data_IF_120115325715
#
_entry.id   IF_120115325715
#
_cell.length_a   1.000
_cell.length_b   1.000
_cell.length_c   1.000
_cell.angle_alpha   90.00
_cell.angle_beta   90.00
_cell.angle_gamma   90.00
#
_symmetry.space_group_name_H-M   'P 1'
#
loop_
_entity.id
_entity.type
_entity.pdbx_description
1 polymer ?
#
# COMPACT_ATOMS: atom_id res chain seq x y z
N UNK A 1 -44.26 -29.09 67.99
CA UNK A 1 -43.98 -29.14 67.01
C UNK A 1 -44.95 -28.77 65.76
N UNK A 2 -44.64 -28.62 64.75
CA UNK A 2 -43.83 -28.11 63.79
C UNK A 2 -44.16 -27.34 63.12
N UNK A 3 -43.25 -26.48 62.64
CA UNK A 3 -43.86 -25.45 61.42
C UNK A 3 -43.33 -25.72 60.04
N UNK A 4 -44.60 -25.57 58.75
CA UNK A 4 -44.03 -25.51 57.62
C UNK A 4 -44.71 -24.68 57.08
N UNK A 5 -43.96 -23.94 56.17
CA UNK A 5 -44.21 -22.67 55.03
C UNK A 5 -43.29 -23.86 54.00
N UNK A 6 -43.23 -23.16 52.87
CA UNK A 6 -42.96 -22.67 51.58
C UNK A 6 -44.04 -21.88 50.78
N UNK A 7 -44.34 -20.54 50.29
CA UNK A 7 -44.69 -20.14 49.33
C UNK A 7 -43.29 -19.85 48.32
N UNK A 8 -43.21 -20.21 47.12
CA UNK A 8 -42.28 -20.20 45.80
C UNK A 8 -42.74 -20.64 44.04
N UNK A 9 -43.18 -19.83 44.00
CA UNK A 9 -43.71 -19.79 42.20
C UNK A 9 -43.51 -18.81 41.52
N UNK A 10 -42.72 -17.42 41.88
CA UNK A 10 -42.70 -16.14 41.59
C UNK A 10 -41.24 -16.07 40.89
N UNK A 11 -40.66 -16.70 40.44
CA UNK A 11 -39.57 -16.21 40.06
C UNK A 11 -38.54 -16.67 38.99
N UNK A 12 -39.59 -18.09 38.56
CA UNK A 12 -39.28 -18.44 37.12
C UNK A 12 -39.74 -17.32 35.52
N UNK A 13 -41.11 -16.80 36.23
CA UNK A 13 -41.27 -15.57 34.95
C UNK A 13 -39.59 -14.36 34.51
N UNK A 14 -39.76 -13.64 35.81
CA UNK A 14 -39.14 -12.48 35.72
C UNK A 14 -37.64 -12.70 34.87
N UNK A 15 -37.10 -14.12 34.72
CA UNK A 15 -35.50 -14.30 34.62
C UNK A 15 -35.72 -14.22 32.49
N UNK A 16 -36.95 -14.82 31.90
CA UNK A 16 -36.77 -14.96 30.83
C UNK A 16 -37.18 -13.89 30.05
N UNK A 17 -38.06 -12.77 30.91
CA UNK A 17 -38.36 -11.29 30.13
C UNK A 17 -36.89 -10.43 30.15
N UNK A 18 -35.72 -10.56 31.01
CA UNK A 18 -34.61 -9.97 31.04
C UNK A 18 -33.46 -10.55 29.67
N UNK A 19 -33.99 -11.52 29.13
CA UNK A 19 -32.88 -12.27 28.22
C UNK A 19 -32.96 -11.90 27.23
N UNK A 20 -34.10 -10.83 26.47
CA UNK A 20 -34.86 -9.92 25.70
C UNK A 20 -34.40 -8.72 25.77
N UNK A 21 -33.60 -8.32 26.80
CA UNK A 21 -33.56 -6.76 26.38
C UNK A 21 -31.95 -6.82 25.96
N UNK A 22 -30.94 -7.77 26.03
CA UNK A 22 -29.87 -7.44 25.31
C UNK A 22 -30.14 -8.19 23.87
N UNK A 23 -30.78 -8.38 23.34
CA UNK A 23 -30.74 -7.84 21.41
C UNK A 23 -30.61 -6.57 21.14
N UNK A 24 -29.52 -5.72 22.03
CA UNK A 24 -28.83 -4.64 21.73
C UNK A 24 -28.26 -4.42 20.35
N UNK A 25 -28.87 -4.04 19.56
CA UNK A 25 -28.49 -4.19 17.89
C UNK A 25 -26.75 -3.61 17.84
N UNK A 26 -26.18 -4.23 17.58
CA UNK A 26 -24.73 -4.36 17.09
C UNK A 26 -24.51 -3.07 16.37
N UNK A 27 -25.31 -1.75 15.98
CA UNK A 27 -25.10 -0.74 15.38
C UNK A 27 -23.01 -0.80 15.59
N UNK A 28 -22.48 -1.61 15.00
CA UNK A 28 -20.85 -0.86 14.45
C UNK A 28 -21.72 0.37 13.81
N UNK A 29 -21.43 1.76 14.46
CA UNK A 29 -20.90 2.89 14.18
C UNK A 29 -19.87 2.98 13.46
N UNK A 30 -20.77 3.02 11.75
CA UNK A 30 -19.90 3.12 10.50
C UNK A 30 -18.59 3.76 11.06
N UNK A 31 -17.48 2.73 11.21
CA UNK A 31 -15.81 3.94 11.26
C UNK A 31 -15.49 4.21 10.32
N UNK A 32 -15.55 4.07 8.69
CA UNK A 32 -15.79 4.29 7.84
C UNK A 32 -16.25 5.55 7.52
N UNK A 33 -17.42 6.06 8.02
CA UNK A 33 -18.56 6.99 7.97
C UNK A 33 -17.68 8.42 7.95
N UNK A 34 -16.69 8.35 8.45
CA UNK A 34 -15.73 9.48 8.68
C UNK A 34 -15.01 9.73 7.29
N UNK A 35 -15.10 8.54 6.38
CA UNK A 35 -14.51 8.71 5.22
C UNK A 35 -15.03 9.41 4.08
N UNK A 36 -14.14 10.08 2.71
CA UNK A 36 -14.95 10.26 1.43
C UNK A 36 -15.47 8.84 1.01
N UNK A 37 -15.98 9.38 0.20
CA UNK A 37 -16.76 8.41 -0.93
C UNK A 37 -15.74 6.95 -1.77
N UNK A 38 -14.51 7.95 -1.90
CA UNK A 38 -13.50 6.54 -2.36
C UNK A 38 -13.00 6.01 -1.76
N UNK A 39 -11.80 6.24 -0.48
CA UNK A 39 -11.63 5.60 0.29
C UNK A 39 -12.57 4.41 1.31
N UNK A 40 -14.34 4.94 1.32
CA UNK A 40 -14.83 4.68 1.89
C UNK A 40 -15.35 3.01 1.12
N UNK A 41 -15.25 3.31 -0.07
CA UNK A 41 -15.52 2.15 -1.10
C UNK A 41 -13.76 1.25 -1.10
N UNK A 42 -13.03 1.46 -1.20
CA UNK A 42 -11.99 0.54 -0.96
C UNK A 42 -11.96 -0.16 0.67
N UNK A 43 -12.34 0.57 1.43
CA UNK A 43 -12.36 -0.07 2.69
C UNK A 43 -13.72 -1.07 3.02
N UNK A 44 -14.90 -0.61 2.22
CA UNK A 44 -15.81 -1.57 1.91
C UNK A 44 -15.66 -3.03 0.72
N UNK A 45 -14.64 -2.72 0.21
CA UNK A 45 -13.89 -3.33 -0.64
C UNK A 45 -12.90 -4.65 -0.25
N UNK A 46 -12.22 -4.39 0.86
CA UNK A 46 -11.56 -4.71 1.65
C UNK A 46 -12.45 -5.92 2.93
N UNK A 47 -12.86 -5.45 3.22
CA UNK A 47 -14.26 -5.97 3.74
C UNK A 47 -14.90 -7.18 3.40
N UNK A 48 -15.43 -7.20 2.12
CA UNK A 48 -15.92 -7.91 1.26
C UNK A 48 -15.10 -8.92 0.97
N UNK A 49 -13.69 -8.93 0.94
CA UNK A 49 -12.40 -9.62 0.28
C UNK A 49 -12.08 -10.63 1.90
N UNK A 50 -12.22 -10.21 2.72
CA UNK A 50 -12.01 -10.66 4.17
C UNK A 50 -13.31 -11.97 4.48
N UNK A 51 -14.42 -11.77 3.98
CA UNK A 51 -15.51 -12.64 3.61
C UNK A 51 -14.82 -13.43 3.26
N UNK A 52 -14.82 -13.50 1.76
CA UNK A 52 -14.10 -14.43 0.92
C UNK A 52 -13.03 -15.22 1.64
N UNK A 53 -12.20 -14.69 2.12
CA UNK A 53 -11.44 -15.58 2.49
C UNK A 53 -12.03 -16.45 4.14
N UNK A 54 -13.07 -16.04 4.53
CA UNK A 54 -13.87 -16.42 5.84
C UNK A 54 -14.42 -17.48 5.18
N UNK A 55 -15.45 -17.25 3.99
CA UNK A 55 -15.77 -18.40 3.66
C UNK A 55 -15.20 -19.57 2.90
N UNK A 56 -13.97 -19.28 2.01
CA UNK A 56 -12.86 -20.14 1.72
C UNK A 56 -12.55 -21.29 2.76
N UNK A 57 -12.09 -20.54 3.93
CA UNK A 57 -11.99 -21.11 5.68
C UNK A 57 -12.55 -21.91 5.57
N UNK A 58 -14.25 -21.73 5.69
CA UNK A 58 -15.60 -22.37 6.68
C UNK A 58 -15.34 -24.08 5.31
N UNK A 59 -15.47 -23.72 3.80
CA UNK A 59 -14.91 -25.09 2.90
C UNK A 59 -14.03 -25.34 3.38
N UNK A 60 -13.24 -25.18 3.82
CA UNK A 60 -11.52 -25.92 3.51
C UNK A 60 -10.78 -25.81 2.85
N UNK A 61 -11.04 -25.34 1.78
CA UNK A 61 -10.59 -24.49 0.30
C UNK A 61 -9.24 -24.35 0.81
N UNK A 62 -8.73 -23.40 1.91
CA UNK A 62 -7.23 -23.15 1.59
C UNK A 62 -7.14 -23.09 3.20
N UNK A 63 -5.76 -23.55 3.49
CA UNK A 63 -4.96 -23.59 4.30
C UNK A 63 -5.62 -22.55 5.85
N UNK A 64 -4.48 -23.13 7.29
CA UNK A 64 -4.82 -22.08 7.81
C UNK A 64 -3.63 -20.79 8.08
N UNK A 65 -2.68 -21.54 7.22
CA UNK A 65 -1.73 -20.75 6.78
C UNK A 65 -2.05 -19.56 5.75
N UNK A 66 -2.18 -19.88 4.93
CA UNK A 66 -3.09 -18.64 3.84
C UNK A 66 -3.96 -17.71 4.49
N UNK A 67 -5.21 -18.31 5.31
CA UNK A 67 -6.22 -17.65 5.86
C UNK A 67 -5.43 -16.72 6.57
N UNK A 68 -4.26 -17.15 7.54
CA UNK A 68 -3.68 -15.58 8.26
C UNK A 68 -3.55 -14.56 7.59
N UNK A 69 -2.90 -15.22 6.55
CA UNK A 69 -2.09 -14.19 5.88
C UNK A 69 -2.58 -13.12 5.37
N UNK A 70 -3.26 -14.00 4.61
CA UNK A 70 -4.43 -13.12 3.89
C UNK A 70 -5.45 -11.61 4.52
N UNK A 71 -5.76 -12.47 5.55
CA UNK A 71 -6.59 -11.58 6.98
C UNK A 71 -5.41 -10.93 7.23
N UNK A 72 -4.10 -10.82 7.94
CA UNK A 72 -3.05 -10.06 7.97
C UNK A 72 -2.80 -9.08 7.49
N UNK A 73 -2.67 -9.38 5.63
CA UNK A 73 -2.72 -8.22 4.90
C UNK A 73 -3.67 -7.84 4.55
N UNK A 74 -5.13 -7.59 4.39
CA UNK A 74 -6.43 -6.71 4.23
C UNK A 74 -6.20 -6.28 5.55
N UNK A 75 -6.23 -6.44 6.51
CA UNK A 75 -6.02 -5.42 8.24
C UNK A 75 -4.64 -4.30 7.71
N UNK A 76 -3.48 -4.95 7.26
CA UNK A 76 -2.20 -4.16 6.63
C UNK A 76 -2.82 -2.59 5.57
N UNK A 77 -3.08 -3.24 4.46
CA UNK A 77 -4.17 -2.36 3.43
C UNK A 77 -4.89 -1.48 3.92
N UNK A 78 -5.85 -1.54 4.83
CA UNK A 78 -6.97 -1.09 5.77
C UNK A 78 -6.09 0.12 6.37
N UNK A 79 -5.35 -0.68 7.41
CA UNK A 79 -4.36 0.41 8.21
C UNK A 79 -3.84 1.50 7.20
N UNK A 80 -2.73 1.30 6.18
CA UNK A 80 -2.69 2.45 5.25
C UNK A 80 -3.05 2.84 4.72
N UNK A 81 -4.63 2.58 3.99
CA UNK A 81 -5.56 3.46 3.36
C UNK A 81 -6.20 4.48 4.23
N UNK A 82 -6.39 4.02 5.66
CA UNK A 82 -6.80 4.92 6.97
C UNK A 82 -5.91 5.97 7.03
N UNK A 83 -4.71 5.37 7.17
CA UNK A 83 -3.33 6.26 7.27
C UNK A 83 -3.23 7.43 6.43
N UNK A 84 -3.37 7.24 4.77
CA UNK A 84 -3.03 7.85 3.89
C UNK A 84 -4.42 9.32 3.80
N UNK A 85 -5.96 8.37 4.35
CA UNK A 85 -6.49 9.69 3.91
C UNK A 85 -6.52 10.67 5.30
N UNK A 86 -5.90 10.31 6.34
CA UNK A 86 -5.84 11.01 7.69
C UNK A 86 -4.58 11.71 7.47
N UNK A 87 -3.70 11.77 6.77
CA UNK A 87 -2.55 12.57 6.93
C UNK A 87 -2.82 13.21 5.62
N UNK A 88 -3.47 12.94 4.61
CA UNK A 88 -3.59 13.82 3.45
C UNK A 88 -4.87 14.64 3.41
N UNK A 89 -5.72 14.04 4.38
CA UNK A 89 -6.60 14.77 4.54
C UNK A 89 -7.70 14.83 3.13
N UNK A 90 -7.70 14.19 1.84
CA UNK A 90 -7.68 14.00 0.81
C UNK A 90 -8.81 12.17 0.48
N UNK A 91 -9.76 12.58 -0.48
CA UNK A 91 -10.52 11.42 -0.47
C UNK A 91 -9.78 10.87 -1.71
N UNK A 92 -8.12 10.95 -1.72
CA UNK A 92 -7.73 10.13 -2.98
C UNK A 92 -6.69 9.15 -2.23
N UNK A 93 -6.91 8.01 -3.12
CA UNK A 93 -6.13 6.49 -2.32
C UNK A 93 -5.89 5.87 -3.56
N UNK A 94 -4.39 5.77 -3.52
CA UNK A 94 -4.17 4.99 -4.91
C UNK A 94 -4.37 3.39 -4.81
N UNK A 95 -4.22 2.35 -5.76
CA UNK A 95 -4.40 1.16 -5.71
C UNK A 95 -2.88 0.79 -4.78
N UNK A 96 -3.35 -0.14 -3.98
CA UNK A 96 -2.59 -0.68 -2.31
C UNK A 96 -2.17 -1.73 -2.43
N UNK A 97 -0.52 -2.09 -3.17
CA UNK A 97 -0.25 -3.45 -2.86
C UNK A 97 0.61 -3.71 -1.49
N UNK A 98 -0.02 -4.82 -0.78
CA UNK A 98 0.76 -5.24 0.40
C UNK A 98 1.42 -6.99 0.15
N UNK A 99 2.73 -6.79 0.18
CA UNK A 99 3.39 -8.03 0.22
C UNK A 99 4.30 -8.06 1.31
N UNK A 100 4.81 -9.38 2.04
CA UNK A 100 5.54 -10.16 2.61
C UNK A 100 6.81 -10.45 2.13
N UNK A 101 7.91 -10.31 2.47
CA UNK A 101 9.43 -10.40 1.78
C UNK A 101 9.20 -11.46 1.08
N UNK A 102 8.98 -12.95 1.45
CA UNK A 102 9.01 -13.59 0.19
C UNK A 102 8.32 -13.57 -0.82
N UNK A 103 7.46 -12.68 -0.85
CA UNK A 103 6.44 -12.24 -1.87
C UNK A 103 6.32 -11.66 -2.81
N UNK A 104 8.03 -10.31 -2.85
CA UNK A 104 8.49 -9.05 -3.33
C UNK A 104 8.77 -9.44 -5.21
N UNK A 105 8.55 -11.18 -5.57
CA UNK A 105 8.41 -11.76 -6.58
C UNK A 105 7.10 -11.48 -7.47
N UNK A 106 6.28 -10.79 -6.52
CA UNK A 106 4.83 -11.07 -7.14
C UNK A 106 4.52 -9.48 -7.62
N UNK A 107 5.49 -8.47 -7.30
CA UNK A 107 5.91 -7.24 -7.95
C UNK A 107 6.67 -7.06 -8.79
N UNK A 108 7.84 -7.92 -8.45
CA UNK A 108 9.06 -6.98 -9.16
C UNK A 108 9.80 -8.37 -9.60
N UNK A 109 9.88 -8.25 -10.89
CA UNK A 109 11.04 -9.17 -11.64
C UNK A 109 12.30 -9.38 -11.07
N UNK A 110 12.75 -8.10 -10.64
CA UNK A 110 14.24 -8.36 -9.92
C UNK A 110 13.71 -7.46 -7.98
N UNK A 111 13.79 -8.32 -7.51
CA UNK A 111 13.38 -7.40 -5.75
C UNK A 111 14.17 -6.98 -5.32
N UNK A 112 14.00 -5.95 -5.43
CA UNK A 112 14.67 -4.34 -4.35
C UNK A 112 14.93 -5.23 -3.14
N UNK A 113 16.46 -5.09 -2.54
CA UNK A 113 17.21 -5.23 -1.15
C UNK A 113 16.07 -4.78 -0.25
N UNK A 114 15.57 -5.65 0.75
CA UNK A 114 14.38 -4.82 2.13
C UNK A 114 15.37 -3.68 2.82
N UNK A 115 16.77 -3.56 2.74
CA UNK A 115 17.99 -2.54 3.62
C UNK A 115 17.97 -0.89 2.40
N UNK A 116 17.59 -0.81 1.35
CA UNK A 116 17.50 0.04 0.42
C UNK A 116 16.06 0.68 0.79
N UNK A 117 14.64 0.04 0.60
CA UNK A 117 13.66 0.54 0.79
C UNK A 117 13.32 2.09 1.24
N UNK A 118 13.05 2.69 0.90
CA UNK A 118 12.33 4.24 1.66
C UNK A 118 11.53 4.65 1.39
N UNK A 119 10.63 5.24 2.25
CA UNK A 119 8.93 5.79 1.91
C UNK A 119 9.09 7.01 0.76
N UNK A 120 8.13 7.02 0.03
CA UNK A 120 8.28 7.68 -1.68
C UNK A 120 9.35 7.04 -2.31
N UNK A 121 9.80 6.86 -2.37
CA UNK A 121 10.69 5.70 -3.52
C UNK A 121 9.82 5.19 -4.39
N UNK A 122 10.11 4.82 -5.68
CA UNK A 122 9.57 4.20 -6.72
C UNK A 122 10.40 3.41 -7.76
N UNK A 123 9.87 2.36 -7.81
CA UNK A 123 10.51 1.31 -8.18
C UNK A 123 9.85 1.10 -9.40
N UNK A 124 10.75 0.63 -11.00
CA UNK A 124 10.38 0.18 -12.09
C UNK A 124 9.50 1.34 -12.77
N UNK A 125 8.86 2.37 -12.08
CA UNK A 125 8.59 3.29 -13.04
C UNK A 125 6.46 2.81 -12.36
N UNK A 126 6.79 1.94 -11.87
CA UNK A 126 5.58 1.49 -11.62
C UNK A 126 4.73 1.14 -10.33
N UNK A 127 5.68 1.30 -8.87
CA UNK A 127 5.10 1.12 -7.65
C UNK A 127 6.21 1.98 -6.94
N UNK A 128 5.56 3.16 -5.61
CA UNK A 128 6.19 3.69 -4.88
C UNK A 128 6.18 2.96 -3.35
N UNK A 129 7.06 3.04 -2.56
CA UNK A 129 6.62 2.27 -1.46
C UNK A 129 6.16 3.55 -0.36
N UNK A 130 5.49 2.91 0.22
CA UNK A 130 4.80 3.84 1.35
C UNK A 130 5.07 3.07 2.56
N UNK A 131 5.95 2.27 3.22
CA UNK A 131 6.28 2.04 4.30
C UNK A 131 5.68 -0.14 4.89
N UNK A 132 5.93 0.19 6.06
CA UNK A 132 5.71 -1.31 6.65
C UNK A 132 4.45 -0.90 7.89
N UNK A 133 3.96 -2.19 7.35
CA UNK A 133 2.68 -2.45 8.18
C UNK A 133 2.80 -3.86 9.13
N UNK A 134 2.85 -3.93 10.40
CA UNK A 134 2.62 -4.68 11.08
C UNK A 134 1.05 -5.50 11.35
N UNK A 135 0.34 -6.70 10.97
CA UNK A 135 -0.46 -7.17 11.58
C UNK A 135 -0.60 -8.56 11.55
N UNK A 136 0.15 -8.97 12.53
CA UNK A 136 0.35 -10.64 12.87
C UNK A 136 1.63 -11.23 12.17
N UNK A 137 1.90 -10.83 10.84
CA UNK A 137 3.11 -10.78 10.26
C UNK A 137 3.86 -9.22 9.24
N UNK A 138 4.92 -8.97 8.90
CA UNK A 138 5.43 -7.90 8.29
C UNK A 138 4.93 -7.74 7.12
N UNK A 139 4.09 -6.49 6.36
CA UNK A 139 3.87 -6.39 5.32
C UNK A 139 4.42 -4.86 4.49
N UNK A 140 5.30 -4.82 3.80
CA UNK A 140 5.88 -3.85 2.58
C UNK A 140 4.23 -3.42 1.84
N UNK A 141 4.49 -2.17 2.27
CA UNK A 141 2.97 -1.38 1.57
C UNK A 141 3.67 -0.75 0.26
N UNK A 142 2.73 -0.66 -1.21
CA UNK A 142 3.46 0.02 -2.04
C UNK A 142 1.93 0.63 -2.88
N UNK A 143 2.20 2.13 -3.35
CA UNK A 143 0.91 2.90 -4.46
C UNK A 143 1.14 2.10 -5.33
N UNK A 144 0.08 1.69 -6.63
CA UNK A 144 0.34 1.42 -7.79
C UNK A 144 0.29 3.12 -8.73
N UNK A 145 1.60 3.39 -9.22
CA UNK A 145 1.53 4.71 -10.10
C UNK A 145 0.42 5.13 -11.05
N UNK A 146 -0.60 5.82 -11.12
CA UNK A 146 -1.53 5.87 -12.20
C UNK A 146 -0.38 6.15 -13.74
N UNK A 147 -1.42 6.40 -14.84
CA UNK A 147 -0.94 6.48 -16.05
C UNK A 147 0.01 7.83 -16.39
N UNK A 148 -0.74 8.67 -15.96
CA UNK A 148 0.08 10.30 -15.93
C UNK A 148 0.49 10.48 -14.48
N UNK A 149 0.92 9.86 -13.41
CA UNK A 149 2.41 9.95 -12.65
C UNK A 149 3.46 9.12 -13.20
N UNK A 150 3.55 7.94 -14.14
CA UNK A 150 4.13 7.08 -14.57
C UNK A 150 4.66 8.06 -16.23
N UNK A 151 3.80 8.72 -16.80
CA UNK A 151 3.97 9.09 -17.84
C UNK A 151 5.31 10.71 -17.61
N UNK A 152 4.90 11.17 -16.17
CA UNK A 152 5.61 12.57 -15.72
C UNK A 152 7.45 11.87 -15.57
N UNK A 153 7.08 10.57 -14.59
CA UNK A 153 8.35 10.11 -14.40
C UNK A 153 9.16 9.82 -15.16
N UNK A 154 8.73 9.26 -17.26
CA UNK A 154 9.39 8.84 -17.51
C UNK A 154 9.66 10.13 -18.68
N UNK A 155 9.11 11.18 -18.55
CA UNK A 155 9.47 12.75 -19.10
C UNK A 155 10.54 13.39 -18.48
N UNK A 156 10.50 13.55 -17.23
CA UNK A 156 11.69 13.76 -16.14
C UNK A 156 12.87 13.32 -16.15
N UNK A 157 13.07 11.65 -16.38
CA UNK A 157 14.21 10.63 -17.24
C UNK A 157 14.53 11.00 -18.52
N UNK A 158 13.93 11.24 -19.21
CA UNK A 158 14.61 11.75 -20.71
C UNK A 158 15.41 12.97 -20.86
N UNK A 159 14.26 14.06 -19.63
CA UNK A 159 14.87 15.54 -19.67
C UNK A 159 16.40 15.27 -19.27
N UNK A 160 16.81 14.73 -18.21
CA UNK A 160 17.61 14.08 -17.46
C UNK A 160 18.87 13.14 -17.77
N UNK A 161 18.28 12.63 -18.75
CA UNK A 161 19.72 11.59 -19.99
C UNK A 161 19.95 12.86 -20.91
N UNK A 162 18.98 13.63 -21.72
CA UNK A 162 19.42 14.62 -22.73
C UNK A 162 19.99 15.74 -22.03
N UNK A 163 20.43 16.29 -21.05
CA UNK A 163 21.19 17.18 -20.07
C UNK A 163 22.44 16.86 -19.66
N UNK A 164 22.17 15.55 -19.41
CA UNK A 164 23.95 14.57 -19.28
C UNK A 164 25.11 14.56 -20.46
N UNK A 165 24.23 13.88 -21.38
CA UNK A 165 24.52 14.38 -22.90
C UNK A 165 25.41 15.61 -23.44
N UNK A 166 24.57 16.49 -23.25
CA UNK A 166 24.67 17.51 -23.91
C UNK A 166 25.90 18.59 -22.94
N UNK A 167 26.54 17.84 -22.02
CA UNK A 167 28.08 18.79 -21.22
C UNK A 167 28.52 19.09 -22.27
N UNK A 168 29.17 20.49 -22.64
CA UNK A 168 30.25 20.65 -23.81
C UNK A 168 31.75 20.34 -22.91
N UNK A 169 32.31 19.49 -24.06
CA UNK A 169 33.88 19.15 -24.07
C UNK A 169 34.21 20.69 -23.40
N UNK A 170 35.04 20.27 -22.74
CA UNK A 170 36.25 21.21 -22.17
C UNK A 170 37.00 21.83 -23.46
N UNK A 171 37.17 22.46 -23.73
CA UNK A 171 37.93 23.55 -25.20
C UNK A 171 38.92 22.86 -24.84
N UNK A 172 39.75 22.04 -25.74
CA UNK A 172 41.47 21.19 -25.79
C UNK A 172 42.04 23.50 -25.80
N UNK A 173 42.77 23.95 -25.00
CA UNK A 173 43.24 24.37 -25.65
C UNK A 173 44.51 24.11 -26.35
N UNK A 174 44.64 24.56 -27.57
CA UNK A 174 45.46 24.76 -28.27
C UNK A 174 46.21 26.00 -28.22
N UNK A 175 47.17 25.56 -28.04
CA UNK A 175 48.35 26.04 -27.46
C UNK A 175 49.98 26.04 -27.26
N UNK A 176 51.00 25.52 -28.71
CA UNK A 176 51.82 26.87 -29.34
C UNK A 176 52.71 26.49 -30.34
N UNK A 177 53.42 27.42 -30.79
CA UNK A 177 53.65 27.64 -31.99
C UNK A 177 55.08 26.80 -32.63
N UNK A 178 55.75 26.99 -33.35
CA UNK A 178 56.97 26.71 -34.42
C UNK A 178 57.09 25.89 -35.49
N UNK A 179 57.45 26.67 -36.69
CA UNK A 179 58.44 27.76 -36.91
C UNK A 179 58.35 27.97 -38.06
N UNK A 180 59.39 29.41 -38.59
CA UNK A 180 58.67 29.69 -39.94
C UNK A 180 59.32 29.66 -41.04
N UNK A 181 59.09 29.72 -42.16
CA UNK A 181 60.22 29.79 -43.29
C UNK A 181 60.30 29.10 -44.80
N UNK A 182 58.82 30.03 -45.85
CA UNK A 182 59.30 30.53 -46.85
C UNK A 182 59.84 29.62 -48.21
N UNK A 183 58.56 30.02 -49.20
CA UNK A 183 58.81 30.52 -50.66
C UNK A 183 58.88 29.37 -52.07
N UNK A 184 58.33 30.34 -53.38
CA UNK A 184 58.47 30.10 -54.85
C UNK A 184 57.08 28.83 -55.26
N UNK A 185 56.38 29.79 -56.11
CA UNK A 185 56.25 30.19 -57.55
C UNK A 185 56.52 28.95 -58.25
N UNK A 186 55.56 28.35 -59.34
CA UNK A 186 54.64 29.32 -60.46
C UNK A 186 53.64 28.07 -60.92
N UNK A 187 53.17 28.75 -61.06
CA UNK A 187 52.09 28.58 -62.53
C UNK A 187 52.49 28.36 -64.08
N UNK A 188 51.90 27.60 -64.88
CA UNK A 188 50.82 27.73 -65.01
C UNK A 188 49.67 26.49 -65.08
#
# INVERSE_FOLDING_TARGET
MSSRRPVSFGLAGLFLILCLLNAGSAQTFDADAAYGPVVRAYLGYLKNEQEVVDDRVSRREVTPAYYRRNSNRIRALRQMAMRIASETRNDYLPELEAVSADEFGLLFEQPPHLSVLRVGEVFSTKFRYLGVVRSGEVFYVFARLDPYEQSELRAREIRSGTEAENLPNPPQLSGSKNVTRARRVSTP
#
